data_IF_332991874698
#
_entry.id   IF_332991874698
#
_cell.length_a   1.000
_cell.length_b   1.000
_cell.length_c   1.000
_cell.angle_alpha   90.00
_cell.angle_beta   90.00
_cell.angle_gamma   90.00
#
_symmetry.space_group_name_H-M   'P 1'
#
loop_
_entity.id
_entity.type
_entity.pdbx_description
1 polymer ?
#
# COMPACT_ATOMS: atom_id res chain seq x y z
N UNK A 1 1.45 25.61 14.70
CA UNK A 1 0.13 24.32 13.76
C UNK A 1 0.88 23.62 12.71
N UNK A 2 0.41 22.44 12.65
CA UNK A 2 0.82 21.07 12.26
C UNK A 2 -0.59 20.73 11.23
N UNK A 3 -0.49 20.45 10.12
CA UNK A 3 -1.07 19.92 9.09
C UNK A 3 -0.61 18.08 8.94
N UNK A 4 -1.51 17.60 9.65
CA UNK A 4 -1.24 16.26 9.02
C UNK A 4 -2.17 15.53 7.98
N UNK A 5 -1.54 14.76 7.32
CA UNK A 5 -2.29 14.44 6.00
C UNK A 5 -2.24 12.97 5.28
N UNK A 6 -2.99 12.40 5.28
CA UNK A 6 -2.98 11.07 5.27
C UNK A 6 -3.90 10.82 3.96
N UNK A 7 -3.31 10.31 3.14
CA UNK A 7 -3.74 10.27 1.61
C UNK A 7 -4.17 8.42 1.20
N UNK A 8 -5.12 8.76 0.91
CA UNK A 8 -6.12 7.02 1.22
C UNK A 8 -5.49 6.22 -0.15
N UNK A 9 -5.14 7.00 -1.14
CA UNK A 9 -4.40 6.07 -2.48
C UNK A 9 -3.29 6.54 -2.49
N UNK A 10 -2.38 5.28 -3.16
CA UNK A 10 -0.73 5.58 -3.68
C UNK A 10 -1.40 6.85 -4.57
N UNK A 11 -0.02 7.34 -5.17
CA UNK A 11 -0.06 8.38 -6.11
C UNK A 11 0.36 9.82 -5.75
N UNK A 12 0.50 11.38 -6.52
CA UNK A 12 0.44 12.00 -6.40
C UNK A 12 -0.85 12.64 -5.75
N UNK A 13 -0.63 13.61 -4.73
CA UNK A 13 -2.03 14.94 -4.08
C UNK A 13 -1.32 15.97 -3.99
N UNK A 14 -2.43 16.61 -4.28
CA UNK A 14 -1.90 18.22 -3.83
C UNK A 14 -3.08 18.81 -3.39
N UNK A 15 -3.03 20.05 -2.68
CA UNK A 15 -4.09 20.82 -2.65
C UNK A 15 -3.37 22.17 -2.28
N UNK A 16 -4.19 23.52 -2.01
CA UNK A 16 -3.74 24.79 -1.45
C UNK A 16 -4.32 24.70 0.03
N UNK A 17 -3.35 25.40 1.12
CA UNK A 17 -3.49 25.73 2.22
C UNK A 17 -3.24 27.51 2.04
N UNK A 18 -4.87 27.56 2.08
CA UNK A 18 -5.17 29.16 2.36
C UNK A 18 -4.97 29.58 3.53
N UNK A 19 -4.52 30.43 3.66
CA UNK A 19 -4.23 31.23 5.13
C UNK A 19 -4.97 32.81 5.14
N UNK A 20 -5.71 33.53 5.45
CA UNK A 20 -6.39 34.50 5.85
C UNK A 20 -5.37 35.76 6.37
N UNK A 21 -5.20 36.86 5.74
CA UNK A 21 -4.24 37.79 6.90
C UNK A 21 -4.99 39.03 7.16
N UNK A 22 -4.72 39.63 8.58
CA UNK A 22 -4.83 41.15 8.14
C UNK A 22 -4.24 42.25 8.20
N UNK A 23 -2.42 41.57 6.89
CA UNK A 23 -2.01 42.37 6.18
C UNK A 23 -2.77 43.09 5.91
N UNK A 24 -2.63 44.50 5.54
CA UNK A 24 -3.90 45.40 4.43
C UNK A 24 -2.67 45.11 2.92
N UNK A 25 -1.60 44.98 2.48
CA UNK A 25 -0.93 44.45 1.77
C UNK A 25 -1.19 43.36 1.04
N UNK A 26 -0.77 42.48 2.01
CA UNK A 26 -0.87 41.02 1.36
C UNK A 26 -1.90 39.89 2.52
N UNK A 27 -3.18 40.12 2.20
CA UNK A 27 -4.15 39.85 3.18
C UNK A 27 -4.58 37.67 2.78
N UNK A 28 -3.98 37.75 2.14
CA UNK A 28 -4.21 35.99 1.77
C UNK A 28 -2.51 35.52 1.58
N UNK A 29 -2.63 34.50 2.35
CA UNK A 29 -1.23 33.44 1.81
C UNK A 29 -1.70 31.92 1.41
N UNK A 30 -1.42 31.73 -0.22
CA UNK A 30 -1.78 30.15 -0.50
C UNK A 30 -0.38 29.25 -0.84
N UNK A 31 -0.45 28.23 -0.22
CA UNK A 31 0.59 27.38 0.42
C UNK A 31 0.20 26.02 -0.92
N UNK A 32 1.07 25.96 -1.64
CA UNK A 32 0.91 24.54 -2.65
C UNK A 32 1.76 23.60 -1.32
N UNK A 33 0.79 22.77 -1.10
CA UNK A 33 0.92 21.45 -0.46
C UNK A 33 1.16 20.38 -1.09
N UNK A 34 1.71 19.13 -1.54
CA UNK A 34 1.43 18.09 -2.40
C UNK A 34 3.08 17.29 -2.13
N UNK A 35 2.48 15.84 -2.62
CA UNK A 35 3.57 14.72 -2.33
C UNK A 35 3.35 13.68 -3.02
N UNK A 36 3.76 13.17 -2.94
CA UNK A 36 3.70 11.33 -3.85
C UNK A 36 3.30 10.12 -2.52
N UNK A 37 2.37 9.70 -2.38
CA UNK A 37 1.94 8.78 -1.26
C UNK A 37 2.76 7.49 -2.20
N UNK A 38 3.13 6.78 -1.21
CA UNK A 38 3.80 5.67 -1.23
C UNK A 38 2.72 5.00 -1.56
N UNK A 39 2.54 3.67 -2.65
CA UNK A 39 1.91 1.92 -2.09
C UNK A 39 1.96 1.75 -0.85
N UNK A 40 1.40 1.13 -0.32
CA UNK A 40 1.41 0.51 1.00
C UNK A 40 2.10 -0.72 0.57
N UNK A 41 2.54 -1.16 1.92
CA UNK A 41 2.75 -2.61 1.88
C UNK A 41 1.92 -3.71 1.22
N UNK A 42 2.28 -4.31 0.32
CA UNK A 42 1.74 -5.42 -0.25
C UNK A 42 2.34 -6.67 -0.37
N UNK A 43 1.45 -7.90 0.43
CA UNK A 43 2.23 -8.98 0.68
C UNK A 43 1.59 -10.07 -0.46
N UNK A 44 2.57 -10.68 -0.98
CA UNK A 44 1.55 -11.63 -2.17
C UNK A 44 2.67 -12.90 -1.66
N UNK A 45 1.22 -13.94 -1.84
CA UNK A 45 1.84 -15.52 -1.13
C UNK A 45 1.49 -16.25 -2.33
N UNK A 46 2.36 -17.10 -2.64
CA UNK A 46 2.69 -18.31 -4.01
C UNK A 46 3.12 -19.17 -3.98
N UNK A 47 2.54 -20.64 -3.98
CA UNK A 47 2.53 -21.66 -4.18
C UNK A 47 2.19 -22.24 -5.74
N UNK A 48 3.33 -22.97 -6.77
CA UNK A 48 4.73 -22.72 -6.54
C UNK A 48 5.30 -20.93 -6.91
N UNK A 49 6.62 -20.68 -6.47
CA UNK A 49 6.93 -19.14 -6.91
C UNK A 49 6.56 -18.78 -8.50
N UNK A 50 6.08 -17.63 -8.65
CA UNK A 50 5.75 -17.23 -9.78
C UNK A 50 4.68 -16.19 -10.11
N UNK A 51 4.14 -15.07 -10.43
CA UNK A 51 3.24 -14.09 -10.44
C UNK A 51 1.87 -14.85 -10.93
N UNK A 52 1.74 -15.74 -11.54
CA UNK A 52 0.28 -16.36 -11.99
C UNK A 52 -0.13 -17.95 -10.96
N UNK A 53 0.79 -17.55 -10.02
CA UNK A 53 0.55 -18.64 -8.96
C UNK A 53 0.16 -18.24 -7.80
N UNK A 54 0.00 -16.71 -7.55
CA UNK A 54 -0.16 -16.03 -6.30
C UNK A 54 -1.81 -16.21 -5.99
N UNK A 55 -1.93 -16.57 -4.75
CA UNK A 55 -3.35 -17.15 -3.91
C UNK A 55 -3.69 -15.54 -3.76
N UNK A 56 -4.63 -15.27 -4.02
CA UNK A 56 -5.44 -13.97 -4.25
C UNK A 56 -5.61 -13.88 -2.71
N UNK A 57 -6.27 -12.70 -2.11
CA UNK A 57 -6.89 -12.34 -0.59
C UNK A 57 -8.34 -13.41 -0.72
N UNK A 58 -8.32 -14.34 0.50
CA UNK A 58 -9.30 -14.95 0.75
C UNK A 58 -9.42 -16.38 -0.19
N UNK A 59 -8.02 -16.47 -1.08
CA UNK A 59 -8.31 -17.69 -1.65
C UNK A 59 -7.30 -18.83 -0.97
N UNK A 60 -7.33 -20.11 -2.12
CA UNK A 60 -7.28 -21.37 -1.09
C UNK A 60 -5.86 -22.05 -1.91
N UNK A 61 -4.88 -22.88 -1.38
CA UNK A 61 -4.60 -23.48 -1.76
C UNK A 61 -4.11 -24.81 -1.46
N UNK A 62 -4.92 -25.52 -2.60
CA UNK A 62 -5.38 -26.49 -2.11
C UNK A 62 -4.54 -27.86 -2.27
N UNK A 63 -4.37 -29.02 -1.74
CA UNK A 63 -3.35 -29.79 -1.70
C UNK A 63 -4.05 -31.22 -1.51
N UNK A 64 -3.42 -31.68 -3.18
CA UNK A 64 -4.43 -33.37 -3.45
C UNK A 64 -3.30 -34.23 -3.06
N UNK A 65 -4.27 -35.01 -2.96
CA UNK A 65 -2.65 -36.50 -2.77
C UNK A 65 -2.29 -36.60 -1.55
N UNK A 66 -2.57 -36.05 -0.64
CA UNK A 66 -2.40 -36.66 0.78
C UNK A 66 -2.58 -37.90 1.36
N UNK A 67 -1.63 -38.92 1.66
CA UNK A 67 -2.15 -39.86 2.47
C UNK A 67 -1.72 -40.12 3.73
N UNK A 68 -2.76 -41.05 4.73
CA UNK A 68 -3.22 -40.82 5.70
C UNK A 68 -1.72 -41.29 6.52
N UNK A 69 -1.22 -40.57 7.85
CA UNK A 69 -0.16 -40.68 8.42
C UNK A 69 1.46 -40.58 7.76
N UNK A 70 0.96 -39.81 6.31
CA UNK A 70 2.53 -39.53 5.51
C UNK A 70 2.66 -37.88 5.64
N UNK A 71 3.64 -37.52 6.03
CA UNK A 71 3.66 -35.47 6.18
C UNK A 71 3.82 -35.25 4.56
N UNK A 72 2.98 -34.16 4.74
CA UNK A 72 2.90 -33.50 3.25
C UNK A 72 3.83 -31.99 3.40
N UNK A 73 4.96 -32.01 2.85
CA UNK A 73 5.98 -30.24 2.63
C UNK A 73 5.51 -29.98 1.84
N UNK A 74 4.84 -28.44 2.39
CA UNK A 74 4.84 -27.25 0.97
C UNK A 74 5.69 -26.03 1.23
N UNK A 75 6.19 -25.26 0.58
CA UNK A 75 6.86 -24.12 0.22
C UNK A 75 5.85 -23.20 0.25
N UNK A 76 6.13 -22.08 0.51
CA UNK A 76 5.21 -20.74 0.03
C UNK A 76 6.52 -20.15 -0.69
N UNK A 77 6.64 -19.15 -1.54
CA UNK A 77 7.25 -17.95 -1.23
C UNK A 77 6.18 -16.72 -0.96
N UNK A 78 6.78 -15.93 -0.02
CA UNK A 78 6.11 -14.62 0.28
C UNK A 78 7.07 -13.32 0.31
N UNK A 79 6.66 -12.26 -0.42
CA UNK A 79 7.28 -11.37 -1.42
C UNK A 79 6.03 -10.09 -0.89
N UNK A 80 7.05 -8.78 -0.88
CA UNK A 80 6.77 -7.69 -0.39
C UNK A 80 6.80 -7.22 -2.09
N UNK A 81 5.91 -7.16 -2.92
CA UNK A 81 5.83 -5.84 -4.01
C UNK A 81 5.41 -4.51 -4.01
N UNK A 82 4.58 -4.63 -2.48
CA UNK A 82 4.53 -2.90 -2.24
C UNK A 82 5.68 -2.19 -1.92
N UNK A 83 5.39 -0.60 -2.20
CA UNK A 83 6.82 0.23 -1.76
C UNK A 83 6.71 1.23 -0.42
N UNK A 84 5.85 0.13 0.63
CA UNK A 84 5.83 1.15 1.91
C UNK A 84 7.20 0.67 2.83
N UNK A 85 7.79 1.71 2.89
CA UNK A 85 9.33 1.86 4.15
C UNK A 85 8.98 1.37 5.61
#
# INVERSE_FOLDING_TARGET
MQVDVTPLSAGAFSFFLHVDSNDPVTPTYDINVGDNAAPGGEIDIQRPAGVSNSIADGGTSNVTGAIAGVQSILTFTIENLGTGD
#
